data_IF_823362923582
#
_entry.id   IF_823362923582
#
_cell.length_a   1.000
_cell.length_b   1.000
_cell.length_c   1.000
_cell.angle_alpha   90.00
_cell.angle_beta   90.00
_cell.angle_gamma   90.00
#
_symmetry.space_group_name_H-M   'P 1'
#
loop_
_entity.id
_entity.type
_entity.pdbx_description
1 polymer ?
#
# COMPACT_ATOMS: atom_id res chain seq x y z
N UNK A 1 3.04 1.36 -58.17
CA UNK A 1 1.82 0.19 -58.90
C UNK A 1 0.81 -0.27 -57.82
N UNK A 2 0.13 0.24 -58.02
CA UNK A 2 -1.29 -0.12 -56.70
C UNK A 2 -1.72 -1.44 -56.97
N UNK A 3 -2.63 -1.58 -55.76
CA UNK A 3 -3.38 -2.81 -55.61
C UNK A 3 -4.14 -2.70 -54.57
N UNK A 4 -5.58 -1.59 -54.55
CA UNK A 4 -6.52 -1.81 -54.26
C UNK A 4 -7.23 -3.30 -54.08
N UNK A 5 -7.36 -4.00 -53.01
CA UNK A 5 -8.77 -4.62 -52.69
C UNK A 5 -9.59 -4.50 -51.92
N UNK A 6 -11.16 -4.30 -52.64
CA UNK A 6 -12.11 -3.97 -51.87
C UNK A 6 -13.20 -5.29 -51.55
N UNK A 7 -13.68 -4.82 -50.13
CA UNK A 7 -14.86 -5.09 -49.75
C UNK A 7 -15.80 -6.36 -50.30
N UNK A 8 -16.09 -6.76 -48.97
CA UNK A 8 -17.67 -7.05 -49.38
C UNK A 8 -18.54 -7.31 -48.08
N UNK A 9 -19.45 -6.62 -47.06
CA UNK A 9 -20.46 -6.95 -46.87
C UNK A 9 -21.51 -8.18 -47.46
N UNK A 10 -21.99 -8.83 -45.79
CA UNK A 10 -23.42 -9.48 -45.69
C UNK A 10 -23.91 -9.47 -44.46
N UNK A 11 -24.68 -8.77 -44.66
CA UNK A 11 -25.62 -9.13 -43.51
C UNK A 11 -26.86 -10.14 -43.98
N UNK A 12 -27.79 -10.78 -42.65
CA UNK A 12 -29.20 -11.35 -42.63
C UNK A 12 -29.18 -11.71 -40.97
N UNK A 13 -30.11 -10.93 -40.37
CA UNK A 13 -30.96 -10.56 -40.33
C UNK A 13 -32.14 -11.81 -39.71
N UNK A 14 -32.84 -11.95 -38.86
CA UNK A 14 -33.82 -12.38 -38.10
C UNK A 14 -33.68 -13.25 -37.28
N UNK A 15 -35.15 -12.95 -36.33
CA UNK A 15 -35.98 -12.96 -35.55
C UNK A 15 -35.82 -14.11 -35.16
N UNK A 16 -36.90 -14.24 -33.66
CA UNK A 16 -38.31 -14.02 -33.00
C UNK A 16 -37.97 -14.77 -31.38
N UNK A 17 -39.04 -14.44 -30.82
CA UNK A 17 -40.03 -15.02 -30.36
C UNK A 17 -40.18 -16.14 -29.35
N UNK A 18 -40.21 -16.59 -28.33
CA UNK A 18 -41.19 -16.87 -27.41
C UNK A 18 -41.70 -17.00 -25.92
N UNK A 19 -42.01 -16.32 -25.90
CA UNK A 19 -42.52 -16.42 -24.13
C UNK A 19 -42.79 -17.66 -23.80
N UNK A 20 -42.80 -18.19 -22.15
CA UNK A 20 -43.40 -18.96 -21.56
C UNK A 20 -43.70 -18.69 -19.63
N UNK A 21 -44.51 -17.82 -19.57
CA UNK A 21 -44.95 -17.67 -18.46
C UNK A 21 -45.35 -19.23 -17.88
N UNK A 22 -44.80 -19.64 -16.67
CA UNK A 22 -45.29 -20.76 -15.51
C UNK A 22 -45.42 -20.03 -14.18
N UNK A 23 -46.95 -19.97 -13.98
CA UNK A 23 -47.35 -19.40 -12.50
C UNK A 23 -47.21 -20.51 -11.76
N UNK A 24 -47.09 -20.28 -10.02
CA UNK A 24 -47.48 -21.28 -9.17
C UNK A 24 -46.97 -22.16 -8.20
N UNK A 25 -46.71 -22.37 -6.82
CA UNK A 25 -47.05 -22.71 -6.12
C UNK A 25 -46.07 -22.30 -4.47
N UNK A 26 -47.44 -21.11 -4.11
CA UNK A 26 -47.11 -21.49 -2.32
C UNK A 26 -46.96 -22.69 -1.77
N UNK A 27 -45.70 -22.95 -0.58
CA UNK A 27 -46.02 -23.45 0.26
C UNK A 27 -45.33 -23.30 1.59
N UNK A 28 -46.45 -22.22 2.29
CA UNK A 28 -46.31 -21.64 3.44
C UNK A 28 -45.91 -22.93 4.67
N UNK A 29 -44.42 -22.79 5.15
CA UNK A 29 -44.18 -23.53 6.96
C UNK A 29 -43.09 -22.23 7.29
N UNK A 30 -44.35 -22.52 7.98
CA UNK A 30 -43.44 -21.60 9.76
C UNK A 30 -43.23 -22.65 10.90
N UNK A 31 -41.77 -22.40 11.18
CA UNK A 31 -41.92 -23.33 12.64
C UNK A 31 -41.69 -22.19 14.03
N UNK A 32 -42.33 -22.17 14.54
CA UNK A 32 -42.98 -22.12 15.92
C UNK A 32 -42.09 -21.44 17.06
N UNK A 33 -42.08 -20.13 17.35
CA UNK A 33 -41.35 -19.50 18.56
C UNK A 33 -41.09 -20.44 20.16
N UNK A 34 -40.56 -21.02 20.45
CA UNK A 34 -40.56 -20.76 21.90
C UNK A 34 -39.55 -20.16 22.71
N UNK A 35 -40.67 -19.45 23.61
CA UNK A 35 -40.02 -18.31 23.80
C UNK A 35 -39.18 -19.06 25.71
N UNK A 36 -38.39 -17.75 25.94
CA UNK A 36 -38.18 -17.87 27.44
C UNK A 36 -36.55 -18.54 27.70
N UNK A 37 -35.29 -17.34 27.92
CA UNK A 37 -35.64 -16.85 29.51
C UNK A 37 -34.64 -15.49 29.37
N UNK A 38 -34.61 -14.60 30.08
CA UNK A 38 -34.60 -13.75 30.54
C UNK A 38 -33.26 -13.44 31.23
N UNK A 39 -32.15 -13.40 31.10
CA UNK A 39 -31.15 -12.60 32.22
C UNK A 39 -30.66 -11.24 31.88
N UNK A 40 -31.21 -10.34 32.50
CA UNK A 40 -30.60 -8.63 33.21
C UNK A 40 -29.08 -8.57 33.25
N UNK A 41 -28.19 -7.80 32.41
CA UNK A 41 -26.80 -7.63 32.87
C UNK A 41 -26.27 -7.05 32.05
N UNK A 42 -27.15 -5.92 31.69
CA UNK A 42 -26.56 -4.56 30.38
C UNK A 42 -24.97 -4.53 31.28
N UNK A 43 -23.97 -4.50 30.33
CA UNK A 43 -22.76 -4.14 29.53
C UNK A 43 -22.59 -3.47 28.47
N UNK A 44 -23.17 -2.67 28.14
CA UNK A 44 -22.41 -2.17 26.48
C UNK A 44 -21.11 -1.85 26.64
N UNK A 45 -20.03 -2.73 26.24
CA UNK A 45 -18.94 -2.54 26.13
C UNK A 45 -18.96 -1.71 24.67
N UNK A 46 -18.69 -0.73 24.50
CA UNK A 46 -18.18 0.30 23.37
C UNK A 46 -16.82 -0.04 22.85
N UNK A 47 -16.86 -1.35 21.85
CA UNK A 47 -15.82 -1.87 21.12
C UNK A 47 -14.91 -0.31 20.69
N UNK A 48 -14.03 0.28 21.27
CA UNK A 48 -12.81 0.38 20.57
C UNK A 48 -13.15 1.10 19.38
N UNK A 49 -13.13 2.13 18.13
CA UNK A 49 -13.05 2.19 17.32
C UNK A 49 -12.09 0.81 16.22
N UNK A 50 -12.50 0.33 15.46
CA UNK A 50 -11.92 -0.60 14.04
C UNK A 50 -10.36 -0.39 13.85
N UNK A 51 -9.69 -1.10 14.43
CA UNK A 51 -8.52 -2.18 14.46
C UNK A 51 -9.33 -3.00 13.08
N UNK A 52 -8.73 -2.49 12.12
CA UNK A 52 -9.04 -4.03 10.41
C UNK A 52 -8.24 -4.96 11.00
N UNK A 53 -8.81 -6.24 12.41
CA UNK A 53 -8.37 -7.01 11.93
C UNK A 53 -8.22 -8.03 11.05
N UNK A 54 -7.10 -8.57 10.39
CA UNK A 54 -7.33 -9.82 8.89
C UNK A 54 -8.01 -10.77 9.96
N UNK A 55 -8.82 -11.29 8.66
CA UNK A 55 -9.98 -13.01 9.19
C UNK A 55 -8.64 -13.68 9.55
N UNK A 56 -9.44 -15.00 10.13
CA UNK A 56 -8.75 -16.36 10.01
C UNK A 56 -7.60 -16.34 9.19
N UNK A 57 -6.50 -17.19 9.11
CA UNK A 57 -5.20 -17.46 8.10
C UNK A 57 -5.35 -16.12 6.91
N UNK A 58 -5.61 -14.97 6.89
CA UNK A 58 -5.46 -13.84 6.16
C UNK A 58 -4.58 -12.69 6.54
N UNK A 59 -3.37 -12.17 6.14
CA UNK A 59 -2.54 -11.16 5.91
C UNK A 59 -3.56 -9.61 5.49
N UNK A 60 -2.72 -8.41 6.19
CA UNK A 60 -3.43 -7.67 5.66
C UNK A 60 -2.18 -6.74 5.05
N UNK A 61 -1.92 -7.07 3.35
CA UNK A 61 -1.52 -5.97 2.62
C UNK A 61 -1.90 -5.01 1.89
N UNK A 62 -0.95 -3.90 1.45
CA UNK A 62 -0.62 -2.65 0.76
C UNK A 62 0.26 -2.70 -0.02
N UNK A 63 -0.36 -1.17 -1.37
CA UNK A 63 0.89 -1.59 -2.15
C UNK A 63 1.28 -0.09 -2.56
N UNK A 64 2.75 0.42 -2.39
CA UNK A 64 2.96 1.43 -2.45
C UNK A 64 3.75 1.51 -4.07
N UNK A 65 3.57 2.42 -4.87
CA UNK A 65 4.52 2.61 -6.07
C UNK A 65 5.13 3.89 -5.78
N UNK A 66 6.32 3.52 -5.33
CA UNK A 66 7.59 4.50 -5.20
C UNK A 66 8.83 4.54 -6.44
N UNK A 67 8.40 4.31 -7.78
CA UNK A 67 9.26 4.01 -9.24
C UNK A 67 8.80 5.48 -9.78
N UNK A 68 10.06 6.30 -9.79
CA UNK A 68 9.80 7.73 -10.12
C UNK A 68 9.41 7.36 -11.88
N UNK A 69 8.07 7.44 -12.38
CA UNK A 69 7.98 6.80 -13.24
C UNK A 69 6.62 7.29 -13.86
N UNK A 70 6.17 7.70 -15.18
CA UNK A 70 4.61 7.49 -15.29
C UNK A 70 3.97 6.23 -15.13
N UNK A 71 5.08 4.90 -15.12
CA UNK A 71 4.66 3.87 -15.30
C UNK A 71 3.23 3.53 -13.79
N UNK A 72 2.11 2.82 -14.53
CA UNK A 72 1.08 2.89 -13.70
C UNK A 72 1.51 1.07 -13.43
N UNK A 73 1.50 0.48 -12.20
CA UNK A 73 1.67 -1.00 -12.50
C UNK A 73 0.80 -1.74 -11.43
N UNK A 74 0.08 -3.01 -12.03
CA UNK A 74 -0.49 -3.75 -11.19
C UNK A 74 0.48 -4.76 -10.45
N UNK A 75 -0.09 -4.90 -9.09
CA UNK A 75 0.67 -6.22 -8.32
C UNK A 75 -0.22 -7.18 -8.23
N UNK A 76 0.62 -8.58 -8.83
CA UNK A 76 -0.40 -9.73 -8.54
C UNK A 76 0.22 -10.21 -7.00
N UNK A 77 -0.82 -11.08 -6.40
CA UNK A 77 -0.14 -12.44 -5.48
C UNK A 77 -0.43 -13.84 -6.35
N UNK A 78 0.71 -14.45 -6.34
CA UNK A 78 0.49 -15.86 -7.53
C UNK A 78 -0.08 -15.05 -8.96
N UNK A 79 -1.44 -16.20 -8.66
CA UNK A 79 -1.99 -16.00 -9.74
C UNK A 79 -3.21 -14.87 -9.94
N UNK A 80 -3.38 -14.24 -8.58
CA UNK A 80 -4.60 -13.05 -8.28
C UNK A 80 -4.08 -11.91 -8.74
N UNK A 81 -4.62 -10.96 -9.43
CA UNK A 81 -4.60 -9.93 -9.29
C UNK A 81 -5.30 -8.87 -8.16
N UNK A 82 -3.77 -8.24 -7.41
CA UNK A 82 -4.54 -8.08 -5.97
C UNK A 82 -4.67 -6.29 -6.11
N UNK A 83 -3.45 -5.75 -6.96
CA UNK A 83 -3.89 -3.97 -6.85
C UNK A 83 -3.70 -3.73 -8.46
N UNK A 84 -4.68 -2.88 -8.80
CA UNK A 84 -4.64 -2.37 -10.21
C UNK A 84 -4.26 -0.88 -10.72
N UNK A 85 -3.56 -0.64 -11.28
CA UNK A 85 -3.19 0.88 -12.47
C UNK A 85 -2.92 1.71 -10.74
N UNK A 86 -1.58 1.28 -10.40
CA UNK A 86 -1.11 2.15 -8.91
C UNK A 86 -0.36 2.97 -9.65
N UNK A 87 -0.51 4.16 -9.43
CA UNK A 87 0.37 5.27 -10.36
C UNK A 87 1.98 5.53 -8.96
N UNK A 88 2.73 6.16 -9.95
CA UNK A 88 3.18 6.69 -8.59
C UNK A 88 3.08 7.91 -7.71
N UNK A 89 3.66 7.45 -6.36
CA UNK A 89 3.61 7.89 -5.02
C UNK A 89 1.82 7.93 -4.13
N UNK A 90 1.53 6.30 -5.20
CA UNK A 90 -0.03 5.76 -4.87
C UNK A 90 0.64 4.55 -3.54
N UNK A 91 -0.33 5.17 -2.28
CA UNK A 91 -0.33 4.26 -1.34
C UNK A 91 -2.01 3.47 -1.60
N UNK A 92 -1.86 2.22 -1.82
CA UNK A 92 -3.65 1.82 -1.40
C UNK A 92 -3.89 1.37 -0.33
N UNK A 93 -5.20 1.44 -0.11
CA UNK A 93 -5.69 0.75 1.30
C UNK A 93 -5.07 -0.70 1.79
N UNK A 94 -5.54 -0.99 2.81
CA UNK A 94 -5.51 -2.79 3.26
C UNK A 94 -5.74 -3.78 2.69
N UNK A 95 -6.08 -4.71 2.16
CA UNK A 95 -6.49 -5.47 1.51
C UNK A 95 -6.33 -7.06 2.05
N UNK A 96 -7.05 -7.93 2.10
CA UNK A 96 -6.71 -9.29 2.69
C UNK A 96 -6.16 -9.97 1.89
N UNK A 97 -5.25 -10.29 1.60
CA UNK A 97 -4.18 -11.76 1.10
C UNK A 97 -4.38 -13.03 2.06
N UNK A 98 -4.25 -14.61 1.35
CA UNK A 98 -3.79 -15.41 2.22
C UNK A 98 -2.33 -16.02 2.86
N UNK A 99 -2.83 -15.96 4.29
CA UNK A 99 -1.49 -16.01 5.00
C UNK A 99 -0.76 -17.34 4.58
N UNK A 100 0.53 -17.06 3.43
CA UNK A 100 1.18 -18.14 2.97
C UNK A 100 2.46 -17.65 2.52
N UNK A 101 3.48 -18.70 1.88
CA UNK A 101 4.82 -18.33 1.16
C UNK A 101 3.77 -18.06 -0.31
N UNK A 102 4.01 -17.01 -0.59
CA UNK A 102 3.60 -16.49 -2.18
C UNK A 102 4.34 -15.99 -3.04
N UNK A 103 4.04 -15.04 -4.12
CA UNK A 103 5.22 -14.81 -5.45
C UNK A 103 4.34 -13.59 -5.41
N UNK A 104 4.97 -12.21 -4.74
CA UNK A 104 4.30 -10.82 -5.96
C UNK A 104 5.16 -11.05 -7.30
N UNK A 105 4.29 -10.47 -7.88
CA UNK A 105 4.83 -9.70 -9.41
C UNK A 105 4.16 -8.80 -9.60
N UNK A 106 5.32 -7.99 -10.65
CA UNK A 106 4.73 -6.53 -10.38
C UNK A 106 4.64 -6.23 -12.11
N UNK A 107 3.73 -6.03 -12.51
CA UNK A 107 3.45 -5.58 -13.97
C UNK A 107 3.26 -4.22 -14.36
N UNK A 108 3.34 -3.75 -15.59
CA UNK A 108 3.02 -2.83 -16.02
C UNK A 108 1.58 -2.90 -16.47
N UNK A 109 0.26 -2.36 -15.54
CA UNK A 109 -0.99 -1.85 -16.12
C UNK A 109 -1.25 -1.69 -17.48
N UNK A 110 -2.05 -2.83 -17.59
CA UNK A 110 -2.76 -2.93 -19.08
C UNK A 110 -1.93 -4.14 -20.09
N UNK A 111 -0.71 -4.54 -19.05
CA UNK A 111 -0.04 -5.94 -19.82
C UNK A 111 0.21 -7.00 -19.37
N UNK A 112 -0.95 -7.65 -19.06
CA UNK A 112 -1.22 -9.18 -18.09
C UNK A 112 -0.63 -9.89 -18.83
N UNK A 113 -0.23 -10.48 -20.13
CA UNK A 113 0.39 -11.38 -20.62
C UNK A 113 1.53 -11.10 -20.97
N UNK A 114 2.40 -10.00 -20.18
CA UNK A 114 4.02 -9.76 -20.22
C UNK A 114 4.67 -10.47 -18.98
N UNK A 115 5.82 -10.70 -19.04
CA UNK A 115 6.67 -10.77 -18.54
C UNK A 115 6.57 -10.10 -16.91
N UNK A 116 6.74 -10.04 -15.75
CA UNK A 116 6.91 -9.24 -14.70
C UNK A 116 8.33 -8.32 -14.65
N UNK A 117 8.00 -7.30 -14.56
CA UNK A 117 8.99 -6.14 -14.47
C UNK A 117 9.68 -6.48 -13.39
N UNK A 118 9.29 -7.24 -11.84
CA UNK A 118 10.03 -7.91 -10.41
C UNK A 118 9.11 -8.56 -9.98
N UNK A 119 9.59 -9.47 -9.65
CA UNK A 119 9.19 -10.55 -8.68
C UNK A 119 9.90 -11.02 -7.48
N UNK A 120 8.82 -10.90 -6.55
CA UNK A 120 9.48 -11.18 -4.80
C UNK A 120 8.55 -12.26 -4.16
N UNK A 121 9.52 -12.90 -3.43
CA UNK A 121 8.52 -14.08 -2.82
C UNK A 121 8.41 -13.56 -1.41
N UNK A 122 7.17 -13.13 -0.72
CA UNK A 122 6.54 -13.36 0.56
C UNK A 122 6.12 -14.22 0.92
N UNK A 123 6.63 -13.70 2.26
CA UNK A 123 6.06 -15.11 3.61
C UNK A 123 4.87 -14.22 3.70
N UNK A 124 3.68 -14.26 4.51
CA UNK A 124 2.52 -13.45 4.98
C UNK A 124 2.04 -14.61 5.83
N UNK A 125 2.10 -14.27 6.95
CA UNK A 125 1.99 -14.65 8.49
C UNK A 125 0.59 -14.43 8.44
N UNK A 126 -0.54 -14.87 9.49
CA UNK A 126 -1.75 -14.78 10.08
C UNK A 126 -1.87 -13.46 10.94
N UNK A 127 -2.86 -12.52 10.63
CA UNK A 127 -2.87 -11.12 10.78
C UNK A 127 -1.90 -10.31 11.12
N UNK A 128 -1.17 -10.32 10.32
CA UNK A 128 0.15 -9.57 10.70
C UNK A 128 -0.17 -8.52 8.72
N UNK A 129 0.84 -7.63 9.33
CA UNK A 129 0.66 -6.49 8.45
C UNK A 129 1.52 -6.63 7.23
N UNK A 130 1.57 -5.67 6.16
CA UNK A 130 2.59 -5.85 5.08
C UNK A 130 2.66 -4.55 4.02
N UNK A 131 3.38 -3.78 3.96
CA UNK A 131 3.46 -2.79 2.68
C UNK A 131 5.13 -3.78 1.58
N UNK A 132 4.00 -3.85 0.40
CA UNK A 132 4.52 -4.31 -0.52
C UNK A 132 5.24 -2.91 -1.46
N UNK A 133 6.40 -2.81 -1.72
CA UNK A 133 6.83 -1.39 -2.57
C UNK A 133 7.59 -1.85 -3.91
N UNK A 134 6.97 -0.99 -4.62
CA UNK A 134 7.72 -0.62 -6.06
C UNK A 134 8.48 0.33 -6.13
N UNK A 135 9.89 -0.12 -6.29
CA UNK A 135 10.87 0.82 -6.56
C UNK A 135 11.88 -0.18 -7.46
N UNK A 136 13.23 1.25 -6.96
CA UNK A 136 14.62 0.39 -7.69
C UNK A 136 15.68 0.16 -7.01
N UNK A 137 16.11 -0.83 -7.25
CA UNK A 137 17.39 -1.41 -6.34
C UNK A 137 18.66 -0.47 -6.39
N UNK A 138 19.92 -0.93 -5.86
CA UNK A 138 20.72 0.25 -5.77
C UNK A 138 21.38 0.34 -7.46
N UNK A 139 21.31 -0.44 -8.43
CA UNK A 139 21.55 -1.04 -9.51
C UNK A 139 21.02 0.01 -10.45
N UNK A 140 19.35 0.54 -10.39
CA UNK A 140 18.16 1.05 -10.80
C UNK A 140 17.39 0.09 -11.47
N UNK A 141 17.53 -1.18 -11.30
CA UNK A 141 16.58 -2.25 -11.65
C UNK A 141 15.29 -2.01 -10.90
N UNK A 142 14.11 -2.17 -11.60
CA UNK A 142 12.99 -2.67 -11.04
C UNK A 142 12.75 -3.91 -9.97
N UNK A 143 12.39 -3.34 -8.89
CA UNK A 143 12.43 -3.90 -7.96
C UNK A 143 11.22 -3.89 -6.47
N UNK A 144 10.61 -5.03 -6.07
CA UNK A 144 9.61 -5.02 -4.95
C UNK A 144 10.61 -5.38 -3.74
N UNK A 145 9.84 -4.92 -2.76
CA UNK A 145 10.01 -4.73 -1.10
C UNK A 145 8.68 -5.44 -0.07
N UNK A 146 9.04 -6.23 0.62
CA UNK A 146 7.74 -6.98 1.34
C UNK A 146 8.17 -6.33 2.62
N UNK A 147 7.67 -5.80 3.22
CA UNK A 147 8.24 -4.88 4.64
C UNK A 147 6.98 -5.34 5.68
N UNK A 148 7.23 -5.83 6.78
CA UNK A 148 6.48 -5.88 7.51
C UNK A 148 6.33 -4.57 8.09
N UNK A 149 4.96 -4.72 8.40
CA UNK A 149 4.28 -3.32 9.01
C UNK A 149 3.81 -3.35 10.65
N UNK A 150 4.58 -3.14 11.74
CA UNK A 150 4.73 -3.55 13.19
C UNK A 150 3.93 -2.30 13.66
N UNK A 151 2.79 -2.21 14.18
CA UNK A 151 1.78 -0.92 14.26
C UNK A 151 1.91 -1.22 15.60
N UNK A 152 2.81 -1.42 16.41
CA UNK A 152 2.57 -1.23 18.05
C UNK A 152 2.51 0.16 18.04
N UNK A 153 1.54 0.59 19.41
CA UNK A 153 1.32 2.13 19.67
C UNK A 153 2.93 2.67 20.51
N UNK A 154 2.94 3.83 19.36
CA UNK A 154 4.01 4.66 20.57
C UNK A 154 4.26 4.62 21.69
N UNK A 155 5.56 5.01 22.28
CA UNK A 155 5.12 4.71 23.98
C UNK A 155 4.25 6.25 24.16
N UNK A 156 3.75 6.41 25.83
CA UNK A 156 2.92 7.23 26.15
C UNK A 156 3.83 9.41 25.66
N UNK A 157 2.86 9.70 25.36
CA UNK A 157 3.22 11.11 24.92
C UNK A 157 4.60 11.17 23.39
N UNK A 158 4.88 9.98 22.93
CA UNK A 158 5.25 10.12 21.47
C UNK A 158 4.65 9.54 20.21
N UNK A 159 5.32 9.80 19.28
CA UNK A 159 5.11 9.61 17.54
C UNK A 159 5.98 8.44 17.52
N UNK A 160 5.75 7.35 16.04
CA UNK A 160 6.49 6.40 15.90
C UNK A 160 6.80 6.86 14.84
N UNK A 161 7.53 6.58 14.25
CA UNK A 161 8.46 7.08 12.80
C UNK A 161 9.07 5.98 12.23
N UNK A 162 9.34 5.65 10.93
CA UNK A 162 10.51 4.91 10.20
C UNK A 162 10.47 5.61 8.72
N UNK A 163 11.55 4.63 7.95
CA UNK A 163 11.96 5.71 6.42
C UNK A 163 12.18 3.93 5.82
N UNK A 164 11.35 4.77 4.50
CA UNK A 164 11.64 4.05 3.37
C UNK A 164 12.49 5.04 2.21
N UNK A 165 13.56 4.20 2.00
CA UNK A 165 14.22 4.70 1.11
C UNK A 165 14.75 3.95 -0.62
N UNK A 166 13.53 5.14 -1.41
CA UNK A 166 13.49 4.33 -2.54
C UNK A 166 14.04 5.63 -3.36
N UNK A 167 14.88 6.12 -3.19
CA UNK A 167 15.34 7.19 -3.94
C UNK A 167 17.20 6.84 -4.09
N UNK A 168 16.74 5.77 -5.68
CA UNK A 168 18.04 5.29 -5.90
C UNK A 168 19.07 5.82 -6.08
N UNK A 169 18.90 7.02 -6.92
CA UNK A 169 20.45 7.37 -7.51
C UNK A 169 20.63 8.96 -6.16
N UNK A 170 19.88 8.83 -4.93
CA UNK A 170 20.55 9.70 -3.88
C UNK A 170 21.07 8.99 -3.09
N UNK A 171 20.91 7.39 -3.35
CA UNK A 171 22.05 6.61 -2.36
C UNK A 171 21.48 6.60 -0.89
N UNK A 172 22.22 6.60 -0.14
CA UNK A 172 22.15 6.45 1.62
C UNK A 172 21.87 7.82 2.12
N UNK A 173 20.72 7.58 2.98
CA UNK A 173 19.99 8.95 3.80
C UNK A 173 20.47 8.60 5.62
N UNK A 174 20.68 10.26 5.44
CA UNK A 174 20.57 10.43 7.12
C UNK A 174 19.22 11.53 6.77
N UNK A 175 18.50 11.21 8.32
CA UNK A 175 16.86 12.19 8.35
C UNK A 175 17.74 12.72 9.44
N UNK A 176 17.67 13.81 9.61
CA UNK A 176 18.09 14.68 11.06
C UNK A 176 16.87 15.80 11.74
N UNK A 177 16.39 16.10 12.71
CA UNK A 177 15.67 16.81 13.35
C UNK A 177 16.65 18.22 12.87
N UNK A 178 16.22 19.47 12.55
CA UNK A 178 17.22 20.51 11.90
C UNK A 178 17.46 21.25 13.80
N UNK A 179 15.62 21.30 14.73
CA UNK A 179 15.92 22.09 16.01
C UNK A 179 17.18 22.00 16.64
N UNK A 180 17.65 20.56 16.88
CA UNK A 180 18.88 20.23 17.64
C UNK A 180 19.73 19.68 17.16
N UNK A 181 19.71 19.49 15.65
CA UNK A 181 20.81 18.75 14.68
C UNK A 181 20.80 17.53 15.18
N UNK A 182 19.66 16.92 16.02
CA UNK A 182 19.64 15.07 16.68
C UNK A 182 19.51 14.13 14.89
N UNK A 183 20.24 13.40 14.93
CA UNK A 183 19.58 12.48 14.28
C UNK A 183 18.94 11.43 14.16
N UNK A 184 17.58 11.60 13.88
CA UNK A 184 16.25 9.93 14.09
C UNK A 184 16.91 8.98 13.21
N UNK A 185 17.18 9.30 12.35
CA UNK A 185 18.09 7.85 11.33
C UNK A 185 19.55 8.06 10.47
N UNK A 186 19.85 7.65 10.70
CA UNK A 186 21.59 7.18 10.09
C UNK A 186 21.99 6.35 8.83
N UNK A 187 22.83 6.17 7.95
CA UNK A 187 22.42 5.29 7.22
C UNK A 187 22.05 4.76 6.68
N UNK A 188 20.28 4.69 5.85
CA UNK A 188 19.29 4.39 5.54
C UNK A 188 19.89 3.82 4.34
N UNK A 189 19.85 2.84 3.76
CA UNK A 189 20.44 2.12 2.54
C UNK A 189 19.17 2.46 1.89
N UNK A 190 19.45 2.62 -0.01
CA UNK A 190 18.19 2.18 -0.96
C UNK A 190 18.02 1.08 -0.82
N UNK A 191 16.80 1.23 -1.20
CA UNK A 191 16.08 -0.18 -1.52
C UNK A 191 16.04 -1.41 0.02
N UNK A 192 15.89 -0.44 1.24
CA UNK A 192 15.30 -0.81 2.48
C UNK A 192 14.60 0.04 3.21
N UNK A 193 13.89 -0.45 3.98
CA UNK A 193 13.33 0.11 5.10
C UNK A 193 13.82 -0.12 6.73
N UNK A 194 13.67 1.10 7.76
CA UNK A 194 14.00 0.95 8.91
C UNK A 194 12.78 0.36 9.88
N UNK A 195 13.30 0.19 10.83
CA UNK A 195 12.62 -0.23 12.19
C UNK A 195 11.24 1.04 12.72
N UNK A 196 10.38 0.97 13.36
CA UNK A 196 9.76 1.76 13.66
C UNK A 196 10.89 2.42 15.07
N UNK A 197 10.94 3.81 15.25
CA UNK A 197 11.55 4.44 16.55
C UNK A 197 10.45 5.24 16.77
N UNK A 198 10.31 5.43 18.42
CA UNK A 198 10.00 6.26 19.00
C UNK A 198 10.49 7.40 18.88
N UNK A 199 9.46 8.70 18.80
CA UNK A 199 10.27 10.33 18.63
C UNK A 199 8.95 11.07 19.70
N UNK A 200 9.72 12.01 19.90
CA UNK A 200 9.05 12.93 20.46
C UNK A 200 7.81 13.53 19.52
N UNK A 201 6.36 13.79 20.30
CA UNK A 201 5.44 14.06 19.41
C UNK A 201 5.84 15.69 19.22
N UNK A 202 5.64 16.60 17.89
CA UNK A 202 6.06 18.03 17.87
C UNK A 202 6.10 18.20 16.33
N UNK A 203 5.45 19.30 16.61
CA UNK A 203 5.56 19.86 14.79
C UNK A 203 7.49 19.91 14.54
N UNK A 204 7.98 19.64 13.42
CA UNK A 204 8.93 19.65 13.61
C UNK A 204 9.92 19.43 11.88
N UNK A 205 11.05 20.61 12.00
CA UNK A 205 11.77 20.22 10.25
C UNK A 205 12.35 19.27 10.49
N UNK A 206 12.65 18.33 9.93
CA UNK A 206 12.98 16.84 9.37
C UNK A 206 13.97 17.71 8.13
N UNK A 207 15.75 17.07 8.20
CA UNK A 207 16.41 17.24 7.03
C UNK A 207 16.78 16.08 6.84
N UNK A 208 16.75 15.91 5.48
CA UNK A 208 17.25 14.67 4.47
C UNK A 208 18.80 14.84 3.90
N UNK A 209 20.13 14.15 4.36
CA UNK A 209 20.96 14.40 3.87
C UNK A 209 21.79 13.07 3.64
N UNK A 210 22.11 13.51 2.46
CA UNK A 210 23.33 12.43 1.96
C UNK A 210 24.36 11.45 3.13
N UNK A 211 24.08 10.69 3.51
CA UNK A 211 25.18 9.74 3.85
C UNK A 211 26.32 10.40 4.40
N UNK A 212 26.88 10.39 5.56
CA UNK A 212 28.23 11.30 6.28
C UNK A 212 28.35 12.89 5.47
N UNK A 213 27.51 13.14 5.17
CA UNK A 213 27.47 15.01 4.66
C UNK A 213 26.45 15.42 5.65
N UNK A 214 27.63 16.64 5.39
CA UNK A 214 26.55 17.60 7.06
C UNK A 214 25.67 18.89 6.19
N UNK A 215 25.52 18.92 5.01
CA UNK A 215 24.66 19.62 4.52
C UNK A 215 23.14 19.23 3.63
N UNK A 216 22.10 19.72 4.11
CA UNK A 216 20.70 19.11 3.65
C UNK A 216 20.58 19.14 2.55
N UNK A 217 20.22 18.24 2.10
CA UNK A 217 19.75 18.01 0.61
C UNK A 217 18.25 18.49 0.32
N UNK A 218 17.23 17.89 1.23
CA UNK A 218 16.51 17.94 1.13
C UNK A 218 15.42 18.66 2.66
N UNK A 219 14.69 19.76 2.49
CA UNK A 219 14.34 20.20 4.05
C UNK A 219 12.70 19.92 4.33
N UNK A 220 12.18 18.93 4.89
CA UNK A 220 10.71 18.83 5.06
C UNK A 220 10.41 19.67 6.31
N UNK A 221 9.79 21.02 6.02
CA UNK A 221 9.30 22.16 6.98
C UNK A 221 7.61 21.34 7.39
N UNK A 222 7.45 22.12 8.83
CA UNK A 222 6.35 21.77 9.74
C UNK A 222 5.83 19.99 9.34
N UNK A 223 6.75 18.92 9.73
CA UNK A 223 5.69 17.74 9.85
C UNK A 223 5.62 17.53 10.90
N UNK A 224 4.40 17.59 10.84
CA UNK A 224 3.75 17.33 12.33
C UNK A 224 3.46 15.92 12.95
N UNK A 225 4.32 15.52 13.53
CA UNK A 225 4.03 14.45 14.20
C UNK A 225 3.37 14.24 15.88
N UNK A 226 1.91 13.88 15.97
CA UNK A 226 1.23 13.83 16.74
C UNK A 226 1.37 12.25 17.80
N UNK A 227 1.40 13.32 18.94
CA UNK A 227 1.22 12.19 20.25
C UNK A 227 0.13 10.41 19.77
N UNK A 228 0.35 9.38 19.70
CA UNK A 228 -0.12 8.27 19.57
C UNK A 228 -0.05 7.56 18.23
N UNK A 229 0.37 8.45 17.35
CA UNK A 229 0.38 7.95 15.92
C UNK A 229 2.17 7.40 15.46
N UNK A 230 1.53 7.18 14.44
CA UNK A 230 3.14 6.25 13.41
C UNK A 230 2.64 7.15 12.37
N UNK A 231 3.61 7.25 11.58
CA UNK A 231 4.51 7.55 10.45
C UNK A 231 5.02 6.70 9.55
N UNK A 232 5.19 6.82 8.46
CA UNK A 232 6.17 6.21 7.41
C UNK A 232 6.92 7.79 5.99
N UNK A 233 8.17 8.02 6.73
CA UNK A 233 8.49 8.82 5.59
C UNK A 233 9.14 8.17 4.47
N UNK A 234 8.83 8.25 3.11
CA UNK A 234 9.03 7.88 1.88
C UNK A 234 9.81 8.43 1.30
N UNK A 235 11.04 8.24 1.08
CA UNK A 235 11.94 8.97 0.21
C UNK A 235 12.04 8.27 -1.28
N UNK A 236 11.66 9.48 -2.02
CA UNK A 236 11.58 8.96 -3.47
C UNK A 236 12.08 9.76 -4.82
N UNK A 237 12.03 10.02 -5.74
CA UNK A 237 12.52 10.46 -6.69
C UNK A 237 14.35 10.21 -6.28
N UNK A 238 14.90 12.03 -6.74
CA UNK A 238 16.17 12.08 -6.74
C UNK A 238 16.75 11.38 -8.30
N UNK A 239 16.25 11.39 -8.87
CA UNK A 239 16.30 11.13 -10.34
C UNK A 239 16.38 13.25 -11.65
N UNK A 240 17.16 12.57 -12.26
CA UNK A 240 17.81 13.64 -13.12
C UNK A 240 16.20 14.26 -13.88
N UNK A 241 14.59 13.43 -13.97
CA UNK A 241 13.74 13.61 -14.19
C UNK A 241 12.97 14.34 -12.91
N UNK A 242 12.72 13.58 -12.22
CA UNK A 242 12.32 13.84 -10.85
C UNK A 242 12.93 14.07 -9.55
N UNK A 243 12.60 15.31 -8.66
CA UNK A 243 13.46 15.62 -7.57
C UNK A 243 13.49 14.49 -6.41
N UNK A 244 14.33 14.84 -5.47
CA UNK A 244 14.07 14.15 -4.37
C UNK A 244 13.18 14.32 -3.46
N UNK A 245 12.10 13.94 -2.96
CA UNK A 245 11.29 14.02 -1.99
C UNK A 245 10.69 13.06 -1.36
N UNK A 246 10.95 13.56 0.23
CA UNK A 246 10.35 12.70 1.12
C UNK A 246 9.03 12.87 1.93
N UNK A 247 8.27 12.13 1.92
CA UNK A 247 6.95 12.49 1.99
C UNK A 247 6.28 11.38 3.43
N UNK A 248 5.85 12.52 4.50
CA UNK A 248 5.54 11.68 5.84
C UNK A 248 4.06 11.12 5.61
N UNK A 249 4.08 9.93 5.62
CA UNK A 249 2.93 9.04 5.86
C UNK A 249 2.33 9.04 6.96
N UNK A 250 1.01 9.31 7.66
CA UNK A 250 0.39 8.80 8.97
C UNK A 250 -0.09 7.44 8.65
N UNK A 251 0.28 6.26 9.33
CA UNK A 251 -0.49 4.71 9.12
C UNK A 251 -1.33 4.67 9.33
N UNK A 252 -1.99 5.19 8.72
CA UNK A 252 -3.79 4.32 9.48
C UNK A 252 -4.00 3.30 8.55
N UNK A 253 -4.83 2.42 9.85
CA UNK A 253 -5.15 1.09 9.59
C UNK A 253 -6.24 0.72 8.32
N UNK A 254 -6.51 2.01 7.80
CA UNK A 254 -8.00 2.00 6.73
C UNK A 254 -8.22 2.52 5.42
N UNK A 255 -6.89 3.48 5.11
CA UNK A 255 -7.18 4.37 4.55
C UNK A 255 -6.00 4.17 3.24
N UNK A 256 -6.30 4.52 1.71
CA UNK A 256 -4.94 4.42 0.86
C UNK A 256 -5.08 6.41 0.80
N UNK A 257 -3.64 6.20 0.64
CA UNK A 257 -3.17 7.95 0.66
C UNK A 257 -2.44 8.19 -0.58
N UNK A 258 -3.10 8.83 -1.29
CA UNK A 258 -1.99 9.49 -2.64
C UNK A 258 -1.08 11.00 -1.91
N UNK A 259 0.19 9.97 -1.87
CA UNK A 259 1.15 10.72 -1.48
C UNK A 259 1.36 12.08 -2.14
N UNK A 260 0.47 13.58 -2.07
CA UNK A 260 -0.03 14.26 -2.11
C UNK A 260 1.60 15.11 -2.86
N UNK A 261 1.45 15.96 -3.85
CA UNK A 261 2.44 17.02 -4.14
C UNK A 261 2.65 18.36 -3.28
#
# INVERSE_FOLDING_TARGET
>A
MFKLLTITTHGIIATSLLSLVFLAGCSNSKPTIQDTETNAGGQTSVAPAGRAVAKQNMALVRFLNADPGTTRYDLWFDKAKTYTNVRYQRLTPYDELPATHGEFRLRASGWDDTEPVAIQLGRLESGKRYTVVALRDAEGNMALDVIPDNLAPPSNGKAKVRVINAAFEFGQADVIRQSDNKPLFTGVNVDTATDYKDVDAAATTLEVREGGHNRPTLILSAVNLKAGKMYTIVMTGGTASTPLQAIPIEDELTQGVTLGL
#
